data_IF_285719939901
#
_entry.id   IF_285719939901
#
_cell.length_a   1.000
_cell.length_b   1.000
_cell.length_c   1.000
_cell.angle_alpha   90.00
_cell.angle_beta   90.00
_cell.angle_gamma   90.00
#
_symmetry.space_group_name_H-M   'P 1'
#
loop_
_entity.id
_entity.type
_entity.pdbx_description
1 polymer ?
#
# COMPACT_ATOMS: atom_id res chain seq x y z
N UNK A 1 -1.36 18.63 -1.52
CA UNK A 1 -1.88 17.46 -2.41
C UNK A 1 -0.93 16.12 -1.77
N UNK A 2 -1.73 15.39 -2.35
CA UNK A 2 -1.11 13.81 -1.78
C UNK A 2 -1.96 12.67 -2.57
N UNK A 3 -0.96 11.93 -3.70
CA UNK A 3 -0.66 10.83 -4.70
C UNK A 3 -0.24 9.73 -4.16
N UNK A 4 -0.99 9.12 -3.92
CA UNK A 4 -0.50 7.23 -3.73
C UNK A 4 -0.69 6.45 -5.47
N UNK A 5 0.29 6.07 -5.22
CA UNK A 5 0.52 5.23 -6.40
C UNK A 5 0.99 3.93 -6.19
N UNK A 6 0.36 2.94 -6.62
CA UNK A 6 0.55 1.35 -6.59
C UNK A 6 1.33 0.96 -8.25
N UNK A 7 2.21 0.40 -7.73
CA UNK A 7 3.03 -0.57 -8.65
C UNK A 7 3.11 -2.10 -8.75
N UNK A 8 2.06 -2.70 -9.17
CA UNK A 8 1.99 -3.83 -9.05
C UNK A 8 3.16 -4.87 -9.45
N UNK A 9 3.27 -4.60 -10.42
CA UNK A 9 4.39 -4.99 -10.80
C UNK A 9 5.71 -5.29 -10.05
N UNK A 10 5.97 -3.96 -9.16
CA UNK A 10 6.88 -4.06 -8.35
C UNK A 10 7.11 -4.41 -6.98
N UNK A 11 5.92 -5.37 -6.43
CA UNK A 11 5.11 -5.31 -5.08
C UNK A 11 5.06 -4.15 -4.47
N UNK A 12 4.90 -2.43 -4.71
CA UNK A 12 5.44 -1.92 -3.83
C UNK A 12 4.48 -0.59 -4.18
N UNK A 13 4.25 0.48 -3.26
CA UNK A 13 3.42 1.49 -3.67
C UNK A 13 4.74 3.07 -3.29
N UNK A 14 3.84 3.74 -3.49
CA UNK A 14 4.81 5.26 -3.44
C UNK A 14 3.36 5.96 -3.09
N UNK A 15 3.92 6.89 -2.09
CA UNK A 15 2.82 7.80 -1.81
C UNK A 15 4.11 9.46 -1.85
N UNK A 16 3.43 9.97 -3.03
CA UNK A 16 4.24 11.71 -3.19
C UNK A 16 3.68 12.40 -2.54
N UNK A 17 4.37 13.74 -1.86
CA UNK A 17 3.31 14.82 -1.21
C UNK A 17 3.83 16.00 -1.53
N UNK A 18 3.07 16.75 -1.52
CA UNK A 18 3.69 17.81 -1.89
C UNK A 18 3.60 18.82 -0.61
N UNK A 19 4.88 19.47 -0.18
CA UNK A 19 5.19 20.37 1.37
C UNK A 19 4.73 21.37 0.70
N UNK A 20 5.50 22.21 -0.38
CA UNK A 20 5.36 23.65 -0.67
C UNK A 20 5.23 23.89 -1.95
N UNK A 21 5.66 25.31 -2.54
CA UNK A 21 5.63 25.14 -4.11
C UNK A 21 6.28 24.52 -5.21
N UNK A 22 7.79 24.24 -4.05
CA UNK A 22 8.94 23.70 -4.85
C UNK A 22 9.71 22.49 -4.67
N UNK A 23 9.30 21.89 -3.56
CA UNK A 23 9.26 20.50 -2.60
C UNK A 23 8.29 19.33 -2.53
N UNK A 24 8.34 18.37 -3.03
CA UNK A 24 7.33 17.04 -2.80
C UNK A 24 8.49 16.29 -2.06
N UNK A 25 7.82 15.00 -1.77
CA UNK A 25 8.28 13.95 -1.15
C UNK A 25 7.61 12.73 -1.37
N UNK A 26 8.80 11.99 -1.41
CA UNK A 26 9.00 10.31 -1.51
C UNK A 26 8.81 9.38 -0.83
N UNK A 27 7.83 8.59 -0.32
CA UNK A 27 7.62 7.73 0.84
C UNK A 27 7.90 6.40 0.18
N UNK A 28 7.83 5.19 0.11
CA UNK A 28 7.85 4.16 -0.66
C UNK A 28 7.69 2.51 0.50
N UNK A 29 6.88 1.86 0.09
CA UNK A 29 6.44 0.51 1.22
C UNK A 29 6.23 -0.46 -0.14
N UNK A 30 6.87 -2.23 0.73
CA UNK A 30 6.05 -3.00 0.22
C UNK A 30 4.91 -3.64 0.52
N UNK A 31 4.02 -3.98 -0.52
CA UNK A 31 2.55 -3.63 -0.36
C UNK A 31 2.08 -5.62 0.09
N UNK A 32 2.84 -6.50 -0.49
CA UNK A 32 2.39 -8.36 -0.27
C UNK A 32 3.96 -8.71 0.29
N UNK A 33 3.80 -9.25 1.09
CA UNK A 33 5.13 -10.63 1.64
C UNK A 33 5.11 -11.89 0.85
N UNK A 34 6.36 -11.85 1.15
CA UNK A 34 6.10 -13.84 0.46
C UNK A 34 5.63 -14.20 1.47
N UNK A 35 4.87 -15.28 0.29
CA UNK A 35 4.19 -16.59 1.26
C UNK A 35 4.61 -16.73 1.91
N UNK A 36 6.01 -17.87 2.08
CA UNK A 36 6.21 -18.51 2.96
C UNK A 36 6.27 -17.46 4.45
N UNK A 37 6.47 -16.15 4.35
CA UNK A 37 6.18 -15.45 5.58
C UNK A 37 4.59 -15.41 6.20
N UNK A 38 4.04 -15.79 5.20
CA UNK A 38 2.45 -15.45 5.33
C UNK A 38 2.13 -16.84 5.96
N UNK A 39 2.81 -18.02 5.35
CA UNK A 39 2.19 -19.31 5.77
C UNK A 39 2.77 -19.43 7.38
N UNK A 40 3.75 -19.48 7.02
CA UNK A 40 4.59 -19.65 8.56
C UNK A 40 4.33 -18.26 9.78
N UNK A 41 3.71 -17.36 9.81
CA UNK A 41 3.59 -16.60 10.74
C UNK A 41 2.39 -17.44 11.48
N UNK A 42 2.33 -17.07 12.85
CA UNK A 42 1.18 -17.70 13.62
C UNK A 42 0.53 -16.21 13.92
N UNK A 43 -0.79 -16.10 13.45
CA UNK A 43 -1.46 -15.29 13.65
C UNK A 43 -1.41 -14.35 12.39
N UNK A 44 -1.48 -13.04 12.62
CA UNK A 44 -1.15 -11.93 12.02
C UNK A 44 0.16 -11.08 11.95
N UNK A 45 1.01 -11.00 10.72
CA UNK A 45 2.17 -10.63 10.83
C UNK A 45 2.04 -8.91 10.92
N UNK A 46 3.03 -8.14 11.55
CA UNK A 46 2.70 -6.88 11.70
C UNK A 46 3.60 -6.05 10.67
N UNK A 47 3.55 -5.02 10.28
CA UNK A 47 4.49 -4.34 9.15
C UNK A 47 4.24 -3.20 9.44
N UNK A 48 5.36 -2.59 9.29
CA UNK A 48 5.47 -0.43 9.29
C UNK A 48 5.75 -0.15 8.34
N UNK A 49 4.75 1.15 8.21
CA UNK A 49 4.67 1.88 6.86
C UNK A 49 4.76 3.34 7.00
N UNK A 50 5.47 4.36 6.15
CA UNK A 50 6.30 3.09 4.88
C UNK A 50 7.42 2.43 4.95
N UNK A 51 8.45 1.66 4.18
CA UNK A 51 9.17 1.36 4.55
C UNK A 51 10.38 1.79 4.20
N UNK A 52 10.73 3.35 4.06
CA UNK A 52 11.41 4.32 3.76
C UNK A 52 11.22 5.36 4.51
N UNK A 53 12.07 6.21 5.48
CA UNK A 53 11.80 7.53 5.53
C UNK A 53 11.25 8.35 4.35
N UNK A 54 10.46 9.61 4.81
CA UNK A 54 10.47 10.53 3.58
C UNK A 54 11.61 11.28 2.93
N UNK A 55 11.84 11.25 1.67
CA UNK A 55 12.34 12.01 0.92
C UNK A 55 12.07 12.67 -0.12
N UNK A 56 12.57 14.62 0.72
CA UNK A 56 12.35 15.26 -0.20
C UNK A 56 13.13 15.36 -1.56
N UNK A 57 12.22 15.69 -2.61
CA UNK A 57 13.12 16.29 -4.17
C UNK A 57 12.38 17.14 -4.10
N UNK A 58 13.53 18.24 -5.32
CA UNK A 58 12.79 19.44 -6.15
C UNK A 58 11.55 19.26 -7.03
N UNK A 59 10.78 20.42 -6.91
CA UNK A 59 10.01 20.39 -8.06
C UNK A 59 10.62 20.98 -9.60
N UNK A 60 11.24 19.74 -10.16
CA UNK A 60 11.80 20.07 -11.15
C UNK A 60 11.14 19.32 -12.66
N UNK A 61 10.81 19.85 -13.95
CA UNK A 61 10.05 19.09 -14.77
C UNK A 61 10.94 17.84 -15.59
N UNK A 62 12.40 18.11 -15.64
CA UNK A 62 12.87 16.76 -15.83
C UNK A 62 12.84 15.86 -15.16
N UNK A 63 12.93 15.81 -13.96
CA UNK A 63 13.00 15.43 -12.59
C UNK A 63 11.23 14.20 -12.70
N UNK A 64 10.38 15.24 -12.99
CA UNK A 64 8.65 14.92 -13.01
C UNK A 64 8.52 13.82 -13.85
N UNK A 65 9.18 14.03 -15.30
CA UNK A 65 9.25 13.85 -16.71
C UNK A 65 9.81 11.93 -16.81
N UNK A 66 11.10 12.35 -16.04
CA UNK A 66 12.01 11.08 -15.85
C UNK A 66 11.00 9.92 -15.05
N UNK A 67 10.46 10.85 -14.15
CA UNK A 67 9.78 9.80 -13.11
C UNK A 67 8.89 9.53 -13.59
N UNK A 68 8.34 9.73 -14.13
CA UNK A 68 6.85 9.87 -14.80
C UNK A 68 6.99 8.15 -15.61
N UNK A 69 7.81 8.30 -16.84
CA UNK A 69 8.71 7.50 -17.59
C UNK A 69 8.90 6.34 -16.72
N UNK A 70 9.77 6.11 -15.94
CA UNK A 70 10.18 5.36 -14.72
C UNK A 70 9.37 4.56 -14.21
N UNK A 71 8.65 5.34 -13.71
CA UNK A 71 7.47 4.60 -13.17
C UNK A 71 6.18 4.10 -13.85
N UNK A 72 5.92 4.16 -15.09
CA UNK A 72 5.33 3.55 -16.06
C UNK A 72 5.69 2.30 -16.65
N UNK A 73 6.88 2.35 -17.04
CA UNK A 73 8.11 1.42 -17.67
C UNK A 73 8.37 0.32 -16.25
N UNK A 74 7.98 0.64 -15.04
CA UNK A 74 8.47 -0.49 -13.55
C UNK A 74 6.52 -0.50 -13.73
N UNK A 75 5.38 -0.05 -13.79
CA UNK A 75 4.46 -0.78 -13.87
C UNK A 75 3.84 -1.55 -14.50
N UNK A 76 4.47 -2.35 -15.42
CA UNK A 76 4.49 -2.55 -16.87
C UNK A 76 5.51 -3.90 -16.79
N UNK A 77 6.49 -3.78 -16.53
CA UNK A 77 7.48 -4.31 -16.94
C UNK A 77 8.04 -5.31 -15.80
N UNK A 78 8.27 -7.19 -16.14
CA UNK A 78 8.45 -7.95 -15.59
C UNK A 78 10.09 -7.81 -15.19
N UNK A 79 10.19 -7.50 -13.69
CA UNK A 79 11.74 -7.35 -13.44
C UNK A 79 12.47 -8.48 -13.18
N UNK A 80 13.35 -9.58 -13.86
CA UNK A 80 13.35 -10.85 -13.62
C UNK A 80 14.55 -10.92 -12.24
N UNK A 81 15.10 -9.76 -12.38
CA UNK A 81 16.13 -9.88 -11.12
C UNK A 81 15.23 -9.55 -9.79
N UNK A 82 13.97 -9.40 -9.93
CA UNK A 82 12.92 -9.18 -8.52
C UNK A 82 11.96 -10.40 -8.31
N UNK A 83 12.19 -10.87 -9.19
CA UNK A 83 11.75 -12.45 -9.33
C UNK A 83 11.74 -13.20 -8.53
N UNK A 84 11.67 -13.87 -7.24
CA UNK A 84 12.08 -14.84 -6.30
C UNK A 84 12.33 -16.54 -7.75
N UNK A 85 13.01 -17.58 -6.96
CA UNK A 85 13.43 -18.32 -7.96
C UNK A 85 13.27 -19.38 -6.82
N UNK A 86 12.61 -20.65 -7.61
CA UNK A 86 12.08 -22.04 -7.39
C UNK A 86 13.18 -23.36 -7.53
N UNK A 87 13.77 -24.11 -7.21
CA UNK A 87 13.93 -25.20 -7.80
C UNK A 87 13.19 -26.40 -7.80
N UNK A 88 13.01 -26.52 -9.25
CA UNK A 88 11.29 -27.94 -9.99
C UNK A 88 12.74 -28.61 -10.62
N UNK A 89 12.40 -30.36 -10.31
CA UNK A 89 13.31 -30.90 -11.03
C UNK A 89 14.42 -30.55 -11.29
N UNK A 90 15.16 -30.25 -10.47
CA UNK A 90 16.74 -29.28 -10.75
C UNK A 90 16.84 -28.43 -11.72
N UNK A 91 16.14 -28.08 -12.08
CA UNK A 91 15.94 -26.30 -12.73
C UNK A 91 15.34 -25.48 -11.63
N UNK A 92 15.93 -24.64 -12.00
CA UNK A 92 15.80 -23.37 -11.80
C UNK A 92 14.89 -22.76 -12.70
N UNK A 93 13.94 -22.17 -12.15
CA UNK A 93 12.31 -21.55 -12.64
C UNK A 93 11.62 -20.03 -11.59
N UNK A 94 11.55 -19.38 -12.24
CA UNK A 94 11.17 -18.06 -11.45
C UNK A 94 9.71 -18.54 -10.88
N UNK A 95 9.35 -18.10 -9.77
CA UNK A 95 8.44 -19.14 -8.99
C UNK A 95 7.39 -17.67 -9.14
N UNK A 96 6.60 -17.71 -9.92
CA UNK A 96 5.54 -16.49 -10.66
C UNK A 96 4.46 -16.20 -9.24
N UNK A 97 4.12 -17.41 -8.56
CA UNK A 97 3.71 -17.62 -7.63
C UNK A 97 3.46 -16.92 -6.10
N UNK A 98 4.65 -16.41 -6.03
CA UNK A 98 5.28 -15.66 -4.97
C UNK A 98 5.08 -14.13 -5.48
N UNK A 99 5.72 -12.94 -4.12
CA UNK A 99 6.03 -11.98 -4.75
C UNK A 99 7.21 -11.27 -5.00
N UNK A 100 7.45 -10.38 -5.96
CA UNK A 100 8.58 -9.58 -6.51
C UNK A 100 9.28 -9.13 -5.03
N UNK A 101 10.57 -8.84 -5.38
CA UNK A 101 11.40 -7.90 -4.82
C UNK A 101 10.99 -6.30 -4.52
N UNK A 102 10.51 -5.75 -3.49
CA UNK A 102 9.97 -4.39 -3.97
C UNK A 102 11.53 -3.12 -4.07
N UNK A 103 12.80 -4.23 -4.52
CA UNK A 103 14.06 -3.40 -4.25
C UNK A 103 13.69 -1.83 -5.40
N UNK A 104 13.07 -2.52 -6.87
CA UNK A 104 13.20 -1.17 -7.74
C UNK A 104 12.99 0.23 -7.64
N UNK A 105 11.68 0.16 -6.38
CA UNK A 105 10.68 0.71 -5.80
C UNK A 105 11.84 1.50 -4.24
N UNK A 106 11.88 0.23 -3.74
CA UNK A 106 12.25 1.15 -1.99
C UNK A 106 13.66 1.08 -1.80
N UNK A 107 14.11 0.61 -3.36
CA UNK A 107 15.86 0.57 -3.01
C UNK A 107 16.53 1.75 -3.96
N UNK A 108 16.63 1.06 -4.80
CA UNK A 108 16.73 1.51 -6.83
C UNK A 108 16.54 2.83 -6.16
N UNK A 109 15.03 3.81 -6.52
CA UNK A 109 14.52 4.68 -7.16
C UNK A 109 14.60 5.54 -5.37
N UNK A 110 14.14 4.67 -4.59
CA UNK A 110 14.64 5.57 -3.60
C UNK A 110 15.87 6.42 -3.28
N UNK A 111 17.03 5.51 -3.72
CA UNK A 111 18.74 5.89 -3.58
C UNK A 111 18.77 7.01 -4.39
N UNK A 112 18.06 7.04 -5.97
CA UNK A 112 17.82 8.22 -6.82
C UNK A 112 17.42 9.55 -6.44
N UNK A 113 15.96 9.34 -5.51
CA UNK A 113 15.60 10.33 -5.03
C UNK A 113 16.27 10.96 -3.78
N UNK A 114 16.80 10.12 -2.93
CA UNK A 114 17.79 11.01 -2.39
C UNK A 114 18.90 11.23 -2.48
N UNK A 115 19.48 10.78 -3.60
CA UNK A 115 20.81 12.04 -4.48
C UNK A 115 19.96 13.04 -5.10
N UNK A 116 19.11 13.01 -5.44
CA UNK A 116 18.37 14.05 -5.56
C UNK A 116 17.56 15.59 -4.59
N UNK A 117 18.17 15.87 -3.91
CA UNK A 117 17.69 17.13 -2.93
C UNK A 117 17.48 18.23 -3.52
N UNK A 118 16.06 18.93 -2.69
CA UNK A 118 16.16 20.53 -2.79
C UNK A 118 17.34 21.04 -2.61
N UNK A 119 17.41 22.16 -3.29
CA UNK A 119 18.03 23.48 -3.16
C UNK A 119 18.42 24.20 -1.43
N UNK A 120 17.31 24.20 -1.42
CA UNK A 120 16.93 24.71 0.56
C UNK A 120 17.09 23.30 1.15
N UNK A 121 17.49 23.62 2.47
CA UNK A 121 17.49 22.35 3.53
C UNK A 121 15.75 22.71 4.03
N UNK A 122 15.31 21.57 3.74
CA UNK A 122 13.82 21.40 3.96
C UNK A 122 13.97 20.09 5.20
N UNK A 123 13.42 20.34 6.29
CA UNK A 123 13.02 18.80 7.32
C UNK A 123 12.11 18.66 7.24
N UNK A 124 11.92 16.98 7.01
CA UNK A 124 11.07 16.11 7.00
C UNK A 124 11.08 14.93 7.78
N UNK A 125 9.92 15.07 8.50
CA UNK A 125 9.50 14.23 8.81
C UNK A 125 8.46 13.11 8.26
N UNK A 126 8.52 11.88 8.76
CA UNK A 126 7.53 10.39 8.56
C UNK A 126 6.73 10.06 9.24
N UNK A 127 6.13 10.50 9.30
CA UNK A 127 4.51 9.60 9.33
C UNK A 127 4.70 8.32 9.40
N UNK A 128 5.43 7.13 10.61
CA UNK A 128 5.01 5.78 10.51
C UNK A 128 3.96 5.29 11.04
N UNK A 129 3.42 4.21 10.59
CA UNK A 129 2.25 3.62 11.05
C UNK A 129 2.36 1.63 10.70
N UNK A 130 2.15 1.31 12.06
CA UNK A 130 1.77 -0.24 12.18
C UNK A 130 0.61 -0.64 11.76
N UNK A 131 0.59 -1.78 10.64
CA UNK A 131 -0.75 -2.55 10.07
C UNK A 131 -0.53 -4.21 10.26
N UNK A 132 -1.20 -4.53 10.72
CA UNK A 132 -1.60 -5.83 11.35
C UNK A 132 -2.48 -6.15 9.95
N UNK A 133 -1.11 -7.33 9.15
CA UNK A 133 -1.85 -7.51 7.77
C UNK A 133 -2.71 -9.16 7.91
N UNK A 134 -3.62 -8.55 7.44
CA UNK A 134 -4.81 -10.13 7.12
C UNK A 134 -4.79 -10.50 6.13
N UNK A 135 -3.34 -10.84 5.84
CA UNK A 135 -3.09 -11.62 3.96
C UNK A 135 -3.17 -13.19 4.32
N UNK A 136 -3.67 -13.74 3.39
CA UNK A 136 -3.66 -15.30 3.59
C UNK A 136 -3.36 -15.82 1.93
N UNK A 137 -2.33 -16.79 2.29
CA UNK A 137 -2.40 -17.61 0.59
C UNK A 137 -3.15 -19.15 1.08
N UNK A 138 -4.10 -18.89 -0.03
CA UNK A 138 -5.03 -19.88 0.14
C UNK A 138 -4.97 -19.91 -1.49
N UNK A 139 -4.80 -21.35 -1.69
CA UNK A 139 -4.24 -22.24 -3.18
C UNK A 139 -5.27 -23.36 -3.40
N UNK A 140 -6.05 -23.67 -3.98
CA UNK A 140 -6.80 -24.71 -4.61
C UNK A 140 -6.68 -24.84 -6.09
N UNK A 141 -5.29 -25.37 -6.86
CA UNK A 141 -5.97 -25.98 -8.64
C UNK A 141 -5.74 -24.73 -9.21
N UNK A 142 -4.88 -23.71 -9.03
CA UNK A 142 -5.20 -22.26 -9.50
C UNK A 142 -3.77 -22.08 -10.01
N UNK A 143 -3.70 -20.89 -10.78
CA UNK A 143 -2.55 -20.20 -11.04
C UNK A 143 -1.48 -19.70 -9.93
N UNK A 144 -2.14 -18.73 -9.71
CA UNK A 144 -1.77 -17.72 -8.78
C UNK A 144 -2.69 -18.07 -7.36
N UNK A 145 -1.97 -18.00 -5.84
CA UNK A 145 -2.83 -18.01 -4.67
C UNK A 145 -4.07 -17.29 -4.62
N UNK A 146 -4.86 -17.25 -3.78
CA UNK A 146 -6.10 -16.07 -3.56
C UNK A 146 -5.08 -15.56 -2.19
N UNK A 147 -5.32 -13.84 -2.65
CA UNK A 147 -4.74 -13.09 -1.63
C UNK A 147 -5.55 -11.86 -1.38
N UNK A 148 -5.52 -11.00 -0.30
CA UNK A 148 -6.37 -10.35 -0.08
C UNK A 148 -5.71 -8.59 -0.88
N UNK A 149 -6.74 -8.37 -1.17
CA UNK A 149 -6.34 -6.88 -2.25
C UNK A 149 -5.19 -5.95 -1.72
N UNK A 150 -3.84 -5.71 -1.85
CA UNK A 150 -2.72 -4.90 -1.83
C UNK A 150 -3.42 -3.46 -1.78
N UNK A 151 -3.58 -3.32 -2.72
CA UNK A 151 -4.23 -2.03 -2.89
C UNK A 151 -5.36 -1.49 -2.02
N UNK A 152 -5.81 -2.19 -1.33
CA UNK A 152 -6.59 -1.64 -0.17
C UNK A 152 -5.80 -1.05 1.22
N UNK A 153 -4.40 -1.74 1.02
CA UNK A 153 -3.48 -1.88 1.92
C UNK A 153 -2.95 -0.15 1.71
N UNK A 154 -2.78 -0.29 0.41
CA UNK A 154 -1.72 1.53 -0.11
C UNK A 154 -2.96 2.29 0.65
N UNK A 155 -4.37 2.38 0.17
CA UNK A 155 -5.89 3.23 0.45
C UNK A 155 -5.31 3.60 2.08
N UNK A 156 -5.36 2.91 2.57
CA UNK A 156 -5.26 3.06 4.04
C UNK A 156 -4.09 2.75 4.87
N UNK A 157 -3.01 2.94 4.15
CA UNK A 157 -1.67 3.44 4.72
C UNK A 157 -1.56 5.05 4.45
N UNK A 158 -1.45 5.52 3.01
CA UNK A 158 -1.87 6.52 2.53
C UNK A 158 -3.33 7.28 3.42
N UNK A 159 -4.10 6.95 3.82
CA UNK A 159 -4.89 7.89 4.59
C UNK A 159 -4.52 7.81 5.93
N UNK A 160 -4.25 7.07 6.98
CA UNK A 160 -3.76 7.09 7.84
C UNK A 160 -2.67 8.04 8.01
N UNK A 161 -1.13 7.65 7.63
CA UNK A 161 -0.07 8.94 7.20
C UNK A 161 -0.58 10.02 7.20
N UNK A 162 -1.70 10.20 6.04
CA UNK A 162 -2.27 11.60 5.78
C UNK A 162 -3.05 12.38 6.86
N UNK A 163 -4.00 11.48 7.37
CA UNK A 163 -5.04 11.94 8.14
C UNK A 163 -4.24 12.20 9.77
N UNK A 164 -3.19 11.25 10.19
CA UNK A 164 -2.56 11.82 10.80
C UNK A 164 -1.14 13.30 10.96
N UNK A 165 -0.86 13.36 9.66
CA UNK A 165 0.02 14.17 9.37
C UNK A 165 -0.73 15.60 9.93
N UNK A 166 -2.21 15.72 8.71
CA UNK A 166 -3.31 16.54 9.25
C UNK A 166 -3.63 17.21 10.32
N UNK A 167 -3.21 16.17 12.00
CA UNK A 167 -3.82 15.64 12.95
C UNK A 167 -4.68 15.86 13.26
N UNK A 168 -5.53 15.61 11.83
CA UNK A 168 -7.88 14.89 11.93
C UNK A 168 -7.86 14.63 13.29
N UNK A 169 -8.50 15.02 14.06
CA UNK A 169 -9.28 14.45 15.47
C UNK A 169 -8.63 13.26 16.08
N UNK A 170 -7.15 13.65 16.13
CA UNK A 170 -6.00 12.27 16.91
C UNK A 170 -6.72 12.55 18.56
N UNK A 171 -6.50 10.77 18.52
CA UNK A 171 -5.43 9.90 17.81
C UNK A 171 -7.04 8.74 17.28
N UNK A 172 -7.99 9.71 16.81
CA UNK A 172 -9.06 8.88 16.20
C UNK A 172 -9.60 8.97 15.11
N UNK A 173 -9.52 10.07 14.44
CA UNK A 173 -9.79 10.40 12.94
C UNK A 173 -9.78 9.66 11.83
N UNK A 174 -8.32 8.35 11.99
CA UNK A 174 -8.24 7.65 10.79
C UNK A 174 -9.15 6.57 11.06
N UNK A 175 -9.71 6.73 12.51
CA UNK A 175 -10.52 5.16 12.90
C UNK A 175 -12.06 5.39 12.71
N UNK A 176 -12.12 6.58 12.94
CA UNK A 176 -13.65 7.35 12.60
C UNK A 176 -13.83 8.00 11.12
N UNK A 177 -13.25 8.54 10.41
CA UNK A 177 -13.45 8.08 8.99
C UNK A 177 -13.40 6.92 7.94
N UNK A 178 -12.87 5.44 8.89
CA UNK A 178 -12.87 4.42 8.47
C UNK A 178 -14.38 4.09 8.45
N UNK A 179 -14.66 4.13 9.93
CA UNK A 179 -16.37 4.00 10.38
C UNK A 179 -17.25 4.74 10.04
N UNK A 180 -17.10 6.11 9.70
CA UNK A 180 -17.79 6.60 8.84
C UNK A 180 -17.93 6.39 6.74
N UNK A 181 -16.78 6.06 6.16
CA UNK A 181 -17.15 5.47 5.17
C UNK A 181 -18.09 3.98 4.92
N UNK A 182 -17.51 3.34 6.05
CA UNK A 182 -18.20 2.14 6.11
C UNK A 182 -19.72 2.11 6.57
N UNK A 183 -19.92 2.99 7.17
CA UNK A 183 -21.07 3.40 7.43
C UNK A 183 -22.21 4.15 6.46
N UNK A 184 -21.28 5.08 5.73
CA UNK A 184 -21.79 5.50 4.64
C UNK A 184 -22.09 4.29 3.13
N UNK A 185 -21.58 3.71 3.19
CA UNK A 185 -21.20 2.53 2.24
C UNK A 185 -22.52 1.82 2.11
N UNK A 186 -22.48 1.44 3.87
CA UNK A 186 -23.51 0.48 4.13
C UNK A 186 -25.14 1.26 3.84
N UNK A 187 -25.29 2.12 4.62
CA UNK A 187 -26.70 2.81 4.35
C UNK A 187 -27.14 3.07 2.57
N UNK A 188 -25.79 2.96 1.58
CA UNK A 188 -26.02 3.42 0.23
C UNK A 188 -26.24 2.11 -0.27
N UNK A 189 -25.81 0.38 0.30
CA UNK A 189 -26.28 -0.71 0.19
C UNK A 189 -27.70 -1.11 0.25
N UNK A 190 -27.94 -0.56 1.51
CA UNK A 190 -29.41 -0.81 1.96
C UNK A 190 -30.15 0.12 1.17
N UNK A 191 -30.17 1.36 0.67
CA UNK A 191 -30.85 1.66 -0.03
C UNK A 191 -31.26 1.30 -1.41
N UNK A 192 -30.50 0.58 -1.93
CA UNK A 192 -30.48 -0.23 -3.34
C UNK A 192 -31.22 -1.37 -3.46
N UNK A 193 -31.64 -1.84 -4.43
CA UNK A 193 -32.00 -3.24 -5.02
C UNK A 193 -31.68 -4.36 -4.15
N UNK A 194 -32.77 -5.35 -3.31
CA UNK A 194 -32.82 -6.49 -2.72
C UNK A 194 -32.00 -7.42 -3.74
N UNK A 195 -31.92 -7.37 -4.79
CA UNK A 195 -31.07 -8.14 -5.77
C UNK A 195 -29.65 -8.20 -6.11
N UNK A 196 -29.40 -7.10 -5.53
CA UNK A 196 -28.25 -6.51 -5.79
C UNK A 196 -27.55 -6.51 -4.30
N UNK A 197 -27.86 -6.32 -3.40
CA UNK A 197 -27.23 -6.31 -2.19
C UNK A 197 -28.26 -7.09 -1.00
N UNK A 198 -27.90 -8.43 -0.95
CA UNK A 198 -28.64 -9.69 -0.23
C UNK A 198 -29.10 -8.90 0.84
N UNK A 199 -29.80 -9.90 1.75
CA UNK A 199 -29.57 -9.56 3.53
C UNK A 199 -28.59 -10.24 4.13
N UNK A 200 -27.63 -11.12 3.66
CA UNK A 200 -26.38 -11.91 3.96
C UNK A 200 -24.90 -10.75 3.86
N UNK A 201 -25.40 -10.25 3.03
CA UNK A 201 -24.26 -8.99 2.98
C UNK A 201 -24.42 -8.11 3.51
N UNK A 202 -25.58 -7.15 3.62
CA UNK A 202 -25.79 -6.20 4.59
C UNK A 202 -25.62 -6.58 5.69
N UNK A 203 -25.78 -7.29 6.71
CA UNK A 203 -25.63 -7.97 7.76
C UNK A 203 -23.98 -8.17 7.91
N UNK A 204 -23.16 -8.99 7.08
CA UNK A 204 -21.68 -9.03 6.93
C UNK A 204 -20.92 -7.39 7.27
N UNK A 205 -21.60 -6.61 6.06
CA UNK A 205 -20.92 -5.29 6.67
C UNK A 205 -21.26 -4.67 7.49
N UNK A 206 -22.42 -4.60 8.36
CA UNK A 206 -23.09 -3.98 9.41
C UNK A 206 -22.15 -4.85 10.55
N UNK A 207 -21.59 -6.19 10.68
CA UNK A 207 -20.96 -6.81 11.46
C UNK A 207 -19.37 -6.13 11.58
N UNK A 208 -19.07 -5.70 9.80
CA UNK A 208 -17.65 -5.65 9.84
C UNK A 208 -17.75 -3.87 10.56
N UNK A 209 -18.97 -3.28 10.45
CA UNK A 209 -19.13 -1.71 11.08
C UNK A 209 -18.99 -1.82 12.21
N UNK A 210 -19.57 -2.62 12.98
CA UNK A 210 -19.92 -3.35 14.54
C UNK A 210 -18.41 -3.31 14.87
N UNK A 211 -17.81 -4.00 14.24
CA UNK A 211 -15.92 -4.31 14.68
C UNK A 211 -15.15 -2.90 14.66
N UNK A 212 -15.40 -2.31 13.84
CA UNK A 212 -15.19 -0.46 13.55
C UNK A 212 -15.09 -0.17 14.62
N UNK A 213 -16.39 0.33 14.77
CA UNK A 213 -16.71 1.09 16.03
C UNK A 213 -15.95 0.82 17.23
N UNK A 214 -16.03 -0.55 17.93
CA UNK A 214 -15.71 -0.83 18.97
C UNK A 214 -13.70 -0.52 19.12
N UNK A 215 -13.03 -0.04 18.10
CA UNK A 215 -11.76 -0.12 17.93
C UNK A 215 -11.81 1.76 18.54
N UNK A 216 -13.21 2.74 18.50
CA UNK A 216 -13.04 3.75 18.87
C UNK A 216 -13.18 3.72 20.45
N UNK A 217 -13.36 3.11 20.91
CA UNK A 217 -14.18 3.23 22.18
C UNK A 217 -15.41 2.52 22.54
#
# INVERSE_FOLDING_TARGET
DVLPVFIEAQNAAIIFRRINSDVFTFEAFEVSLPSEIIVQTLGKVSMHFPSNPRLPFPKDTLIFSTLAKVLAHLSTSIMKEAMPVSNKGGETHHEVRNTASPMFITEALAGIIRATPPKDDVVVNTTYVTKRLDDHVLWQSALKPWRRSSMWLVIRVALQTTLGQWQVVEPHGYKTFQAFLMASILSEAASRDPELFTCDLLVSMNKRLVNRLRKLG
#
